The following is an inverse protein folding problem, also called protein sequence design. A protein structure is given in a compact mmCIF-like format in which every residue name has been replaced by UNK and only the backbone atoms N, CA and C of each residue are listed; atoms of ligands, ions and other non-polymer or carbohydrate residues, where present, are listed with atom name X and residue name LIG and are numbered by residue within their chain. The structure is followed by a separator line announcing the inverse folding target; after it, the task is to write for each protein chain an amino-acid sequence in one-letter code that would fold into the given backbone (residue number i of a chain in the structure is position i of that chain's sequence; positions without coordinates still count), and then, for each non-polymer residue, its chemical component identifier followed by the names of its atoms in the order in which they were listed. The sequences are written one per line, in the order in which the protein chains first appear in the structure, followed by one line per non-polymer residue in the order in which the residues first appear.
data_IF_618493070289
#
_entry.id   IF_618493070289
#
_cell.length_a   1.000
_cell.length_b   1.000
_cell.length_c   1.000
_cell.angle_alpha   90.00
_cell.angle_beta   90.00
_cell.angle_gamma   90.00
#
_symmetry.space_group_name_H-M   'P 1'
#
loop_
_entity.id
_entity.type
_entity.pdbx_description
1 polymer ?
#
# COMPACT_ATOMS: atom_id res chain seq x y z
N UNK A 1 -0.77 -18.72 20.92
CA UNK A 1 -0.06 -17.83 21.16
C UNK A 1 -0.14 -16.99 19.52
N UNK A 2 -0.79 -16.05 19.36
CA UNK A 2 -0.69 -15.37 18.00
C UNK A 2 -0.96 -13.84 18.25
N UNK A 3 0.81 -13.49 18.55
CA UNK A 3 1.06 -11.91 18.91
C UNK A 3 0.84 -11.59 17.32
N UNK A 4 -0.12 -10.16 17.74
CA UNK A 4 0.60 -8.92 16.96
C UNK A 4 0.24 -8.75 16.01
N UNK A 5 -1.30 -9.24 15.64
CA UNK A 5 -1.56 -8.63 13.39
C UNK A 5 -2.23 -7.58 13.97
N UNK A 6 -1.68 -6.13 14.17
CA UNK A 6 -2.14 -5.09 13.91
C UNK A 6 -3.84 -4.63 13.05
N UNK A 7 -4.44 -4.64 14.01
CA UNK A 7 -5.58 -4.54 12.86
C UNK A 7 -5.79 -3.12 12.38
N UNK A 8 -5.92 -3.45 10.82
CA UNK A 8 -6.54 -3.03 9.95
C UNK A 8 -6.96 -2.02 10.36
N UNK A 9 -6.85 -0.62 10.20
CA UNK A 9 -8.17 0.40 10.06
C UNK A 9 -8.93 1.01 8.93
N UNK A 10 -9.95 1.15 8.71
CA UNK A 10 -10.58 1.61 6.97
C UNK A 10 -10.37 3.19 7.59
N UNK A 11 -9.48 3.62 6.10
CA UNK A 11 -9.85 4.81 5.97
C UNK A 11 -9.67 5.35 4.98
N UNK A 12 -10.58 6.81 4.45
CA UNK A 12 -10.81 7.42 3.27
C UNK A 12 -9.68 8.33 2.72
N UNK A 13 -9.05 8.23 1.89
CA UNK A 13 -8.40 9.29 1.00
C UNK A 13 -8.67 10.08 0.11
N UNK A 14 -8.47 10.98 -0.09
CA UNK A 14 -8.77 11.91 -1.46
C UNK A 14 -7.54 12.05 -2.31
N UNK A 15 -7.25 11.99 -3.63
CA UNK A 15 -6.17 11.91 -4.26
C UNK A 15 -6.69 12.04 -5.95
N UNK A 16 -5.75 13.01 -6.40
CA UNK A 16 -5.76 13.20 -7.75
C UNK A 16 -6.40 12.17 -9.18
N UNK A 17 -6.95 12.21 -9.88
CA UNK A 17 -7.59 11.21 -10.65
C UNK A 17 -6.28 10.59 -10.96
N UNK A 18 -5.74 10.83 -11.81
CA UNK A 18 -3.88 10.49 -11.98
C UNK A 18 -3.67 9.27 -11.35
N UNK A 19 -3.59 9.63 -10.36
CA UNK A 19 -2.95 8.71 -8.72
C UNK A 19 -3.97 8.26 -8.86
N UNK A 20 -5.05 7.77 -8.72
CA UNK A 20 -5.38 6.91 -9.09
C UNK A 20 -5.29 5.39 -10.00
N UNK A 21 -4.85 6.17 -10.91
CA UNK A 21 -4.76 5.18 -12.15
C UNK A 21 -3.46 4.66 -12.44
N UNK A 22 -2.62 5.83 -12.03
CA UNK A 22 -1.16 4.71 -11.30
C UNK A 22 -1.24 3.99 -10.37
N UNK A 23 -2.31 4.07 -8.87
CA UNK A 23 -2.04 2.77 -7.99
C UNK A 23 -2.73 2.07 -8.87
N UNK A 24 -3.86 1.85 -9.87
CA UNK A 24 -4.13 0.68 -10.57
C UNK A 24 -3.26 -0.08 -11.79
N UNK A 25 -2.36 0.93 -12.18
CA UNK A 25 -1.38 0.12 -12.99
C UNK A 25 -0.39 -0.49 -12.12
N UNK A 26 0.05 -0.11 -11.34
CA UNK A 26 1.44 -0.55 -9.86
C UNK A 26 0.39 -1.69 -9.17
N UNK A 27 -0.67 -1.50 -8.97
CA UNK A 27 -1.45 -2.78 -8.46
C UNK A 27 -1.29 -4.29 -9.49
N UNK A 28 -1.98 -4.06 -10.68
CA UNK A 28 -1.86 -4.85 -11.61
C UNK A 28 -0.17 -5.63 -11.83
N UNK A 29 0.76 -4.30 -12.30
CA UNK A 29 2.04 -4.81 -12.14
C UNK A 29 2.56 -5.67 -10.68
N UNK A 30 2.73 -5.10 -9.95
CA UNK A 30 2.85 -6.15 -8.39
C UNK A 30 1.77 -7.27 -8.47
N UNK A 31 0.67 -7.17 -8.90
CA UNK A 31 -0.06 -8.39 -9.10
C UNK A 31 0.68 -9.64 -9.97
N UNK A 32 1.55 -9.56 -11.10
CA UNK A 32 1.73 -10.40 -12.18
C UNK A 32 3.42 -10.82 -11.49
N UNK A 33 4.33 -9.56 -10.70
CA UNK A 33 5.75 -9.93 -10.58
C UNK A 33 5.60 -10.53 -9.02
N UNK A 34 4.00 -10.66 -8.37
CA UNK A 34 4.90 -11.46 -6.85
C UNK A 34 3.66 -12.59 -7.17
N UNK A 35 2.95 -12.97 -8.26
CA UNK A 35 2.25 -13.53 -8.12
C UNK A 35 0.57 -13.56 -6.93
N UNK A 36 0.36 -12.27 -6.30
CA UNK A 36 -0.72 -12.59 -5.51
C UNK A 36 -1.92 -11.41 -6.12
N UNK A 37 -2.64 -11.30 -5.41
CA UNK A 37 -3.40 -9.67 -5.83
C UNK A 37 -3.25 -8.73 -5.12
N UNK A 38 -3.12 -7.78 -5.54
CA UNK A 38 -2.74 -6.36 -5.13
C UNK A 38 -3.78 -5.85 -5.39
N UNK A 39 -4.14 -4.61 -4.16
CA UNK A 39 -4.97 -3.57 -4.36
C UNK A 39 -4.08 -2.01 -4.44
N UNK A 40 -5.05 -0.92 -4.55
CA UNK A 40 -4.59 0.00 -4.36
C UNK A 40 -4.31 0.80 -2.75
N UNK A 41 -5.03 0.30 -2.15
CA UNK A 41 -4.45 0.18 -0.45
C UNK A 41 -3.58 -0.34 -0.07
N UNK A 42 -2.70 -1.96 -1.20
CA UNK A 42 -1.58 -2.51 -0.40
C UNK A 42 -0.27 -1.80 -1.31
N UNK A 43 -0.63 -0.80 -2.45
CA UNK A 43 0.46 0.15 -3.32
C UNK A 43 0.72 1.14 -2.02
N UNK A 44 -0.65 2.25 -1.55
CA UNK A 44 -0.48 2.99 -0.92
C UNK A 44 0.37 2.81 0.47
N UNK A 45 0.57 1.11 1.01
CA UNK A 45 0.54 1.14 2.13
C UNK A 45 2.28 1.49 2.12
N UNK A 46 2.41 0.17 0.74
CA UNK A 46 4.21 -0.13 0.30
C UNK A 46 4.71 1.33 0.32
N UNK A 47 3.61 2.43 -0.61
CA UNK A 47 4.13 3.94 -0.60
C UNK A 47 4.88 4.47 0.74
N UNK A 48 3.83 4.64 1.45
CA UNK A 48 3.86 4.95 2.98
C UNK A 48 5.23 4.08 4.17
N UNK A 49 5.05 3.42 4.11
CA UNK A 49 6.32 2.37 4.43
C UNK A 49 7.39 2.80 4.20
N UNK A 50 7.82 3.08 2.75
CA UNK A 50 8.90 3.32 2.30
C UNK A 50 8.92 4.92 2.64
N UNK A 51 7.96 5.49 2.55
CA UNK A 51 8.71 6.95 2.90
C UNK A 51 8.83 7.53 4.67
N UNK A 52 8.08 6.25 4.96
CA UNK A 52 8.77 6.72 6.55
C UNK A 52 9.90 5.75 6.69
N UNK A 53 10.07 4.85 6.05
CA UNK A 53 11.75 4.17 6.24
C UNK A 53 12.98 5.33 6.17
N UNK A 54 12.55 6.19 4.84
CA UNK A 54 13.73 7.26 4.48
C UNK A 54 13.68 8.33 5.24
N UNK A 55 12.52 8.51 6.04
CA UNK A 55 12.71 8.83 7.71
C UNK A 55 13.11 8.96 8.70
N UNK A 56 13.21 7.64 8.63
CA UNK A 56 14.16 6.96 9.92
C UNK A 56 13.54 6.41 11.19
N UNK A 57 11.78 6.30 10.32
CA UNK A 57 10.68 5.56 11.16
C UNK A 57 10.73 4.53 10.60
N UNK A 58 11.06 3.47 11.29
CA UNK A 58 10.41 2.02 10.74
C UNK A 58 8.77 1.68 11.36
N UNK A 59 8.10 1.59 10.54
CA UNK A 59 6.53 1.29 10.40
C UNK A 59 6.70 -0.84 10.02
#
# INVERSE_FOLDING_TARGET
MAEGQEKLVKTTVYLEEELLEALDEYAEKYSKETGQKWSRGAVIRLALSEFFSRQGRIL
#
